data_IF_405451073932
#
_entry.id   IF_405451073932
#
_cell.length_a   1.000
_cell.length_b   1.000
_cell.length_c   1.000
_cell.angle_alpha   90.00
_cell.angle_beta   90.00
_cell.angle_gamma   90.00
#
_symmetry.space_group_name_H-M   'P 1'
#
loop_
_entity.id
_entity.type
_entity.pdbx_description
1 polymer ?
#
# COMPACT_ATOMS: atom_id res chain seq x y z
N UNK A 1 -23.86 13.13 -6.43
CA UNK A 1 -22.74 13.72 -6.22
C UNK A 1 -22.30 13.85 -4.76
N UNK A 2 -22.24 12.79 -4.03
CA UNK A 2 -21.61 12.90 -2.78
C UNK A 2 -21.57 11.09 -2.07
N UNK A 3 -19.94 11.00 -1.76
CA UNK A 3 -19.70 10.74 -0.66
C UNK A 3 -19.46 8.87 -1.12
N UNK A 4 -19.05 8.20 -1.93
CA UNK A 4 -18.28 7.18 -1.50
C UNK A 4 -17.46 6.70 -0.85
N UNK A 5 -17.43 6.20 0.02
CA UNK A 5 -16.64 5.94 1.37
C UNK A 5 -15.11 5.75 0.58
N UNK A 6 -14.40 6.67 1.20
CA UNK A 6 -12.89 6.62 1.04
C UNK A 6 -12.72 5.30 2.03
N UNK A 7 -12.71 3.93 1.73
CA UNK A 7 -12.34 2.80 1.57
C UNK A 7 -10.92 3.06 2.04
N UNK A 8 -10.15 2.93 3.49
CA UNK A 8 -9.09 3.39 3.92
C UNK A 8 -7.86 2.79 3.00
N UNK A 9 -7.42 3.36 1.76
CA UNK A 9 -6.52 3.04 0.72
C UNK A 9 -5.44 1.98 1.39
N UNK A 10 -4.88 2.80 2.80
CA UNK A 10 -3.60 2.50 3.18
C UNK A 10 -3.91 1.68 4.27
N UNK A 11 -4.67 0.78 4.61
CA UNK A 11 -4.89 0.00 5.20
C UNK A 11 -4.92 -0.82 4.51
N UNK A 12 -5.55 -1.19 3.66
CA UNK A 12 -5.72 -2.44 2.52
C UNK A 12 -4.08 -2.61 1.58
N UNK A 13 -3.62 -1.35 1.27
CA UNK A 13 -1.97 -1.47 0.74
C UNK A 13 -0.98 -2.04 1.66
N UNK A 14 -1.57 -1.85 3.12
CA UNK A 14 -0.63 -2.64 4.27
C UNK A 14 -1.07 -4.09 4.38
N UNK A 15 -2.24 -4.40 4.75
CA UNK A 15 -2.36 -5.74 4.58
C UNK A 15 -2.02 -6.83 3.39
N UNK A 16 -2.19 -5.83 2.38
CA UNK A 16 -1.80 -6.72 1.10
C UNK A 16 -0.41 -6.49 0.96
N UNK A 17 0.78 -5.58 1.29
CA UNK A 17 2.01 -5.81 1.13
C UNK A 17 2.39 -6.81 1.91
N UNK A 18 1.80 -7.46 3.24
CA UNK A 18 2.41 -7.98 4.71
C UNK A 18 2.34 -9.10 4.20
N UNK A 19 0.83 -9.31 3.46
CA UNK A 19 0.63 -10.97 3.56
C UNK A 19 1.08 -11.36 2.23
N UNK A 20 1.81 -10.63 1.01
CA UNK A 20 2.13 -11.08 -0.25
C UNK A 20 3.92 -11.64 -0.21
N UNK A 21 4.53 -10.57 0.66
CA UNK A 21 5.43 -10.39 1.18
C UNK A 21 6.28 -11.55 2.02
N UNK A 22 5.63 -12.85 2.06
CA UNK A 22 6.32 -13.89 2.25
C UNK A 22 7.55 -14.67 2.24
N UNK A 23 8.29 -14.05 0.75
CA UNK A 23 9.72 -13.88 0.42
C UNK A 23 10.64 -14.08 1.40
N UNK A 24 10.98 -15.40 2.10
CA UNK A 24 12.21 -15.38 3.30
C UNK A 24 12.92 -14.95 2.70
N UNK A 25 13.81 -14.32 1.42
CA UNK A 25 15.01 -14.09 0.84
C UNK A 25 15.28 -12.97 0.66
N UNK A 26 14.57 -11.47 0.90
CA UNK A 26 15.11 -10.64 1.01
C UNK A 26 15.73 -9.79 2.53
N UNK A 27 16.90 -9.66 2.35
CA UNK A 27 17.49 -9.30 3.00
C UNK A 27 17.29 -7.88 4.04
N UNK A 28 17.00 -7.60 4.94
CA UNK A 28 16.47 -6.33 5.26
C UNK A 28 17.85 -5.09 5.51
N UNK A 29 17.82 -4.12 4.17
CA UNK A 29 18.81 -3.14 4.45
C UNK A 29 18.21 -2.27 5.12
N UNK A 30 19.87 -1.66 5.95
CA UNK A 30 19.46 -0.57 6.62
C UNK A 30 19.66 0.77 6.19
N UNK A 31 19.17 2.06 6.26
CA UNK A 31 19.15 3.32 6.07
C UNK A 31 19.80 4.17 7.04
N UNK A 32 20.79 5.04 6.65
CA UNK A 32 20.91 5.85 7.16
C UNK A 32 19.99 7.09 7.48
N UNK A 33 19.75 7.45 9.20
CA UNK A 33 19.18 8.81 9.53
C UNK A 33 20.26 9.82 9.31
N UNK A 34 19.77 10.77 9.02
CA UNK A 34 20.76 12.47 9.14
C UNK A 34 20.19 13.63 9.37
N UNK A 35 20.17 14.33 9.94
CA UNK A 35 19.36 15.72 9.90
C UNK A 35 19.90 16.52 8.86
N UNK A 36 18.82 17.21 8.25
CA UNK A 36 18.86 18.33 7.10
C UNK A 36 17.92 19.57 7.88
N UNK A 37 18.99 20.14 8.45
CA UNK A 37 18.34 21.71 8.84
C UNK A 37 17.66 21.74 10.53
N UNK A 38 16.56 22.22 10.35
CA UNK A 38 15.63 21.49 11.92
C UNK A 38 14.91 19.72 11.24
N UNK A 39 15.18 19.51 10.05
CA UNK A 39 13.96 18.21 10.08
C UNK A 39 14.93 17.02 9.96
N UNK A 40 14.34 15.85 10.56
CA UNK A 40 15.03 14.39 9.99
C UNK A 40 14.78 14.06 8.50
N UNK A 41 16.16 13.40 8.04
CA UNK A 41 15.62 12.62 6.92
C UNK A 41 16.53 11.39 6.38
N UNK A 42 16.03 10.36 5.99
CA UNK A 42 16.82 9.18 5.41
C UNK A 42 17.39 9.11 4.08
N UNK A 43 18.45 8.82 4.46
CA UNK A 43 18.87 8.49 3.13
C UNK A 43 18.78 7.07 1.93
N UNK A 44 18.02 7.34 1.06
CA UNK A 44 17.29 6.02 0.68
C UNK A 44 18.55 5.16 -0.55
N UNK A 45 18.74 4.25 -0.43
CA UNK A 45 20.39 3.44 -1.10
C UNK A 45 19.04 3.70 -2.68
N UNK A 46 20.03 3.09 -3.38
CA UNK A 46 20.46 3.54 -4.51
C UNK A 46 18.93 2.41 -5.52
N UNK A 47 18.65 1.62 -4.74
CA UNK A 47 17.48 0.58 -5.22
C UNK A 47 16.21 0.86 -4.36
N UNK A 48 16.30 1.96 -3.88
CA UNK A 48 15.09 2.28 -3.35
C UNK A 48 14.44 3.86 -3.88
N UNK A 49 14.93 4.36 -4.60
CA UNK A 49 14.83 5.72 -5.19
C UNK A 49 13.46 5.50 -5.89
N UNK A 50 12.78 6.93 -5.74
CA UNK A 50 11.88 6.58 -6.51
C UNK A 50 12.37 7.50 -7.42
N UNK A 51 11.06 7.87 -8.71
CA UNK A 51 11.18 8.28 -9.96
C UNK A 51 11.02 9.78 -9.73
N UNK A 52 9.84 10.65 -8.76
CA UNK A 52 9.39 11.71 -8.81
C UNK A 52 10.23 12.62 -7.97
N UNK A 53 9.46 13.33 -7.56
CA UNK A 53 10.18 14.88 -6.96
C UNK A 53 9.36 14.59 -5.58
N UNK A 54 8.00 13.48 -5.17
CA UNK A 54 7.29 13.91 -4.14
C UNK A 54 6.56 12.46 -4.04
N UNK A 55 7.02 11.94 -2.80
CA UNK A 55 6.20 10.85 -1.71
C UNK A 55 4.49 11.27 -1.14
N UNK A 56 3.86 10.99 -1.29
CA UNK A 56 2.64 10.17 0.47
C UNK A 56 3.69 9.73 1.51
N UNK A 57 2.93 10.16 2.75
CA UNK A 57 3.54 9.52 3.96
C UNK A 57 2.87 9.31 4.86
N UNK A 58 2.86 8.10 5.26
CA UNK A 58 1.40 7.88 6.14
C UNK A 58 2.27 7.03 7.88
N UNK A 59 2.05 7.51 8.72
CA UNK A 59 2.50 7.25 10.19
C UNK A 59 1.71 6.33 10.67
N UNK A 60 2.35 4.85 11.23
CA UNK A 60 1.26 3.75 11.86
C UNK A 60 1.82 2.80 12.68
N UNK A 61 1.86 3.34 13.78
CA UNK A 61 2.42 3.13 15.35
C UNK A 61 4.05 3.49 14.93
N UNK A 62 4.91 3.06 15.07
CA UNK A 62 6.36 2.83 14.82
C UNK A 62 7.03 3.08 13.43
N UNK A 63 6.11 2.45 12.46
CA UNK A 63 6.66 2.91 10.95
C UNK A 63 5.97 3.89 9.96
N UNK A 64 7.09 4.05 9.41
CA UNK A 64 6.92 5.43 8.00
C UNK A 64 6.21 4.62 6.98
N UNK A 65 5.53 4.63 6.65
CA UNK A 65 4.92 4.33 4.81
C UNK A 65 5.04 5.31 4.10
N UNK A 66 6.06 5.15 3.03
CA UNK A 66 6.13 6.13 1.69
C UNK A 66 5.93 5.67 0.47
N UNK A 67 4.80 6.62 -0.57
CA UNK A 67 4.13 5.77 -1.53
C UNK A 67 4.51 6.91 -2.73
N UNK A 68 5.17 6.09 -3.74
CA UNK A 68 4.92 7.48 -4.83
C UNK A 68 3.50 8.42 -5.33
N UNK A 69 3.85 9.99 -5.98
CA UNK A 69 2.95 10.47 -5.84
C UNK A 69 2.21 10.54 -7.42
N UNK A 70 3.66 10.32 -8.28
CA UNK A 70 3.38 10.28 -9.29
C UNK A 70 2.48 8.66 -9.80
N UNK A 71 3.12 7.66 -9.65
CA UNK A 71 2.11 6.23 -9.35
C UNK A 71 1.60 5.77 -8.60
N UNK A 72 1.06 6.63 -7.10
CA UNK A 72 0.35 5.43 -6.46
C UNK A 72 -0.56 4.55 -6.39
N UNK A 73 -1.07 3.81 -7.54
CA UNK A 73 -2.00 3.11 -7.84
C UNK A 73 -1.31 1.90 -8.42
N UNK A 74 0.05 1.69 -8.82
CA UNK A 74 0.95 0.82 -9.39
C UNK A 74 1.48 -0.28 -8.00
N UNK A 75 1.61 0.06 -7.21
CA UNK A 75 1.96 -0.81 -6.08
C UNK A 75 0.55 -1.76 -5.98
N UNK A 76 -0.23 -1.26 -5.98
CA UNK A 76 -1.69 -2.18 -6.01
C UNK A 76 -2.13 -2.66 -6.91
N UNK A 77 -1.52 -2.43 -8.61
CA UNK A 77 -1.80 -3.16 -9.64
C UNK A 77 -0.75 -4.45 -9.01
N UNK A 78 0.57 -4.00 -9.00
CA UNK A 78 1.81 -4.98 -8.89
C UNK A 78 1.56 -6.13 -7.84
N UNK A 79 0.70 -5.85 -6.73
CA UNK A 79 0.37 -6.83 -5.56
C UNK A 79 -0.88 -7.56 -6.17
N UNK A 80 -1.67 -7.36 -7.20
CA UNK A 80 -2.30 -8.31 -7.84
C UNK A 80 -1.78 -9.35 -8.36
N UNK A 81 -0.37 -9.09 -9.42
CA UNK A 81 0.13 -10.44 -10.12
C UNK A 81 0.65 -11.55 -8.72
N UNK A 82 0.27 -11.11 -7.47
CA UNK A 82 1.20 -11.92 -6.19
C UNK A 82 0.11 -13.01 -6.05
N UNK A 83 -1.13 -12.74 -6.31
CA UNK A 83 -2.44 -13.81 -6.01
C UNK A 83 -1.65 -14.79 -6.55
N UNK A 84 -2.01 -16.18 -5.91
CA UNK A 84 -1.92 -17.20 -6.48
C UNK A 84 -3.09 -17.92 -7.34
N UNK A 85 -3.71 -18.38 -7.73
CA UNK A 85 -4.46 -18.43 -9.33
C UNK A 85 -5.47 -18.95 -8.92
N UNK A 86 -5.84 -19.72 -7.29
CA UNK A 86 -7.06 -19.66 -6.62
C UNK A 86 -7.59 -18.99 -6.01
N UNK A 87 -6.84 -17.28 -5.93
CA UNK A 87 -7.30 -16.43 -5.21
C UNK A 87 -8.64 -16.02 -5.92
N UNK A 88 -10.08 -15.90 -4.93
CA UNK A 88 -11.51 -15.38 -6.17
C UNK A 88 -11.40 -16.27 -6.86
N UNK A 89 -11.41 -17.54 -7.03
CA UNK A 89 -11.87 -18.69 -7.92
C UNK A 89 -13.30 -19.06 -7.75
N UNK A 90 -14.11 -18.80 -6.96
CA UNK A 90 -15.16 -18.74 -6.57
C UNK A 90 -16.15 -17.77 -5.33
N UNK A 91 -17.10 -16.86 -6.37
CA UNK A 91 -18.09 -16.31 -5.28
C UNK A 91 -19.05 -16.36 -4.97
N UNK A 92 -19.35 -16.54 -3.73
CA UNK A 92 -20.19 -16.59 -2.76
C UNK A 92 -21.29 -15.91 -2.78
N UNK A 93 -22.09 -15.40 -3.70
CA UNK A 93 -23.10 -13.76 -3.92
C UNK A 93 -24.58 -14.06 -2.87
N UNK A 94 -24.43 -13.99 -2.09
CA UNK A 94 -26.27 -13.91 -1.74
C UNK A 94 -26.67 -13.50 -2.38
N UNK A 95 -28.41 -13.93 -2.15
CA UNK A 95 -29.52 -13.70 -3.41
C UNK A 95 -29.57 -11.92 -2.90
N UNK A 96 -30.11 -10.61 -3.88
CA UNK A 96 -30.33 -9.48 -3.11
C UNK A 96 -31.81 -9.80 -1.94
N UNK A 97 -31.74 -9.24 -1.27
CA UNK A 97 -32.77 -8.90 -0.54
C UNK A 97 -33.76 -7.61 -0.59
N UNK A 98 -34.83 -8.06 -0.74
CA UNK A 98 -36.04 -6.95 -1.57
C UNK A 98 -36.36 -5.86 -0.02
N UNK A 99 -36.06 -4.14 -0.65
CA UNK A 99 -35.73 -3.01 0.15
C UNK A 99 -37.33 -2.73 -0.30
N UNK A 100 -38.36 -2.30 1.17
CA UNK A 100 -39.12 -2.35 0.91
C UNK A 100 -39.32 -0.62 0.26
N UNK A 101 -40.36 -0.61 -0.80
CA UNK A 101 -40.60 0.49 -1.96
C UNK A 101 -41.31 1.60 -0.61
N UNK A 102 -40.49 2.92 -0.87
CA UNK A 102 -41.45 4.03 -0.37
C UNK A 102 -42.76 4.32 -1.16
#
# INVERSE_FOLDING_TARGET
MSDFPILDIPHMVIYTLVYINNDRRRVMQTAKLFNNGRSQAVRLPKDFRFSGNDVFIKKIGKLVVLLPKDDPWSVLVNSLDQFTDDFMDSRDQPSQDSREKF
#
